data_IF_274147699870
#
_entry.id   IF_274147699870
#
_cell.length_a   1.000
_cell.length_b   1.000
_cell.length_c   1.000
_cell.angle_alpha   90.00
_cell.angle_beta   90.00
_cell.angle_gamma   90.00
#
_symmetry.space_group_name_H-M   'P 1'
#
loop_
_entity.id
_entity.type
_entity.pdbx_description
1 polymer ?
#
# COMPACT_ATOMS: atom_id res chain seq x y z
N UNK A 1 -8.81 -15.63 -2.02
CA UNK A 1 -7.86 -14.94 -2.12
C UNK A 1 -7.43 -13.99 -3.11
N UNK A 2 -8.46 -13.80 -4.16
CA UNK A 2 -8.22 -13.58 -5.50
C UNK A 2 -9.21 -11.42 -5.05
N UNK A 3 -9.56 -11.73 -4.56
CA UNK A 3 -10.43 -10.37 -3.83
C UNK A 3 -9.73 -9.49 -2.81
N UNK A 4 -8.96 -10.05 -2.21
CA UNK A 4 -7.99 -9.94 -0.94
C UNK A 4 -6.81 -9.15 -1.82
N UNK A 5 -5.91 -9.99 -2.54
CA UNK A 5 -5.10 -9.72 -3.59
C UNK A 5 -5.37 -8.39 -4.50
N UNK A 6 -6.35 -8.20 -4.68
CA UNK A 6 -6.74 -6.67 -6.04
C UNK A 6 -7.37 -5.52 -4.82
N UNK A 7 -7.64 -6.15 -3.21
CA UNK A 7 -7.97 -5.14 -2.64
C UNK A 7 -6.40 -4.49 -1.95
N UNK A 8 -5.72 -5.73 -1.40
CA UNK A 8 -4.11 -4.80 -0.98
C UNK A 8 -3.37 -4.33 -2.08
N UNK A 9 -3.48 -4.69 -3.57
CA UNK A 9 -2.63 -4.31 -4.62
C UNK A 9 -3.28 -2.74 -4.67
N UNK A 10 -4.37 -2.43 -4.68
CA UNK A 10 -5.43 -0.98 -4.90
C UNK A 10 -4.93 -0.15 -3.58
N UNK A 11 -4.61 -0.66 -2.18
CA UNK A 11 -4.13 -0.10 -0.95
C UNK A 11 -2.82 0.56 -1.13
N UNK A 12 -2.51 -0.40 -1.91
CA UNK A 12 -0.73 -0.05 -1.59
C UNK A 12 -0.40 0.53 -2.87
N UNK A 13 -0.99 0.52 -3.90
CA UNK A 13 -1.16 1.46 -4.97
C UNK A 13 -1.53 3.08 -4.56
N UNK A 14 -2.42 3.14 -3.97
CA UNK A 14 -3.39 4.39 -3.79
C UNK A 14 -2.41 5.30 -2.60
N UNK A 15 -1.63 4.60 -1.50
CA UNK A 15 -0.76 4.92 -0.12
C UNK A 15 0.66 5.20 -1.02
N UNK A 16 1.01 4.95 -2.12
CA UNK A 16 2.16 5.07 -3.04
C UNK A 16 1.80 6.66 -3.84
N UNK A 17 0.68 6.68 -4.64
CA UNK A 17 0.25 7.35 -5.44
C UNK A 17 0.12 8.76 -4.48
N UNK A 18 -0.10 8.85 -2.93
CA UNK A 18 -0.72 10.08 -2.21
C UNK A 18 0.74 10.29 -1.69
N UNK A 19 1.85 9.58 -1.95
CA UNK A 19 3.39 10.45 -1.86
C UNK A 19 3.70 11.47 -2.72
N UNK A 20 3.47 10.84 -4.07
CA UNK A 20 4.04 10.76 -5.56
C UNK A 20 3.55 12.88 -5.70
N UNK A 21 4.34 13.90 -4.86
CA UNK A 21 4.23 15.15 -4.96
C UNK A 21 4.96 15.69 -6.45
N UNK A 22 5.14 15.49 -7.46
CA UNK A 22 6.13 15.98 -8.35
C UNK A 22 5.98 15.42 -9.41
N UNK A 23 5.22 15.50 -10.40
CA UNK A 23 4.76 15.24 -11.87
C UNK A 23 6.10 16.10 -12.51
N UNK A 24 6.71 15.90 -13.67
CA UNK A 24 6.99 16.97 -14.66
C UNK A 24 5.90 16.82 -15.41
N UNK A 25 5.94 18.71 -16.43
CA UNK A 25 4.56 18.94 -17.07
C UNK A 25 5.34 18.01 -18.11
N UNK A 26 4.63 16.64 -18.66
CA UNK A 26 4.51 16.55 -20.29
C UNK A 26 3.46 16.65 -21.22
N UNK A 27 2.68 17.80 -20.80
CA UNK A 27 1.70 18.16 -21.73
C UNK A 27 2.03 18.72 -22.94
N UNK A 28 3.30 18.82 -23.08
CA UNK A 28 4.08 18.71 -24.55
C UNK A 28 4.77 18.02 -25.14
N UNK A 29 5.69 17.22 -24.05
CA UNK A 29 6.49 15.84 -24.36
C UNK A 29 5.71 15.00 -25.39
N UNK A 30 6.49 15.07 -26.87
CA UNK A 30 6.36 14.78 -28.21
C UNK A 30 5.71 15.99 -28.94
N UNK A 31 5.32 17.07 -28.93
CA UNK A 31 4.65 17.78 -29.58
C UNK A 31 5.95 18.44 -30.36
N UNK A 32 6.37 18.85 -31.18
CA UNK A 32 7.20 19.81 -31.34
C UNK A 32 6.73 21.47 -31.99
N UNK A 33 5.48 21.02 -32.02
CA UNK A 33 4.66 22.57 -32.87
C UNK A 33 3.70 23.32 -31.12
N UNK A 34 3.70 22.59 -30.29
CA UNK A 34 3.02 23.25 -29.37
C UNK A 34 3.57 24.59 -28.46
N UNK A 35 2.82 25.53 -28.59
CA UNK A 35 3.01 26.77 -27.90
C UNK A 35 2.65 27.13 -26.68
N UNK A 36 2.36 27.56 -26.15
CA UNK A 36 1.82 27.97 -24.95
C UNK A 36 1.77 29.44 -24.73
N UNK A 37 0.50 30.09 -25.29
CA UNK A 37 0.43 31.87 -25.26
C UNK A 37 0.59 32.01 -23.66
N UNK A 38 0.85 31.25 -22.95
CA UNK A 38 0.68 31.86 -21.30
C UNK A 38 1.56 31.57 -20.66
N UNK A 39 2.90 31.67 -19.66
CA UNK A 39 3.33 30.91 -19.25
C UNK A 39 3.11 30.10 -18.11
N UNK A 40 3.70 28.54 -18.15
CA UNK A 40 3.26 27.52 -17.52
C UNK A 40 4.45 27.30 -16.45
N UNK A 41 4.19 26.71 -14.87
CA UNK A 41 5.65 26.62 -14.51
C UNK A 41 5.84 24.80 -14.86
N UNK A 42 6.65 25.00 -15.35
CA UNK A 42 8.03 23.20 -15.87
C UNK A 42 7.47 22.24 -14.93
N UNK A 43 7.03 22.68 -13.48
CA UNK A 43 6.60 21.72 -12.69
C UNK A 43 5.33 21.73 -12.42
N UNK A 44 4.21 20.50 -12.86
CA UNK A 44 3.09 20.83 -11.63
C UNK A 44 3.45 19.63 -10.15
N UNK A 45 3.43 20.73 -9.11
CA UNK A 45 3.16 20.33 -7.90
C UNK A 45 2.12 19.82 -7.40
N UNK A 46 1.21 18.58 -7.75
CA UNK A 46 -0.14 18.66 -7.50
C UNK A 46 0.11 17.90 -6.15
N UNK A 47 0.17 18.75 -4.91
CA UNK A 47 0.36 17.85 -3.41
C UNK A 47 -1.19 17.29 -3.34
N UNK A 48 -1.01 16.32 -2.97
CA UNK A 48 -2.44 15.74 -2.07
C UNK A 48 -2.52 16.05 -1.26
N UNK A 49 -4.12 17.03 -1.02
CA UNK A 49 -4.74 17.64 0.36
C UNK A 49 -4.32 16.76 1.53
N UNK A 50 -3.85 17.29 2.66
CA UNK A 50 -3.46 16.77 3.81
C UNK A 50 -4.49 15.75 4.50
N UNK A 51 -5.43 16.59 4.09
CA UNK A 51 -6.99 15.41 4.42
C UNK A 51 -7.01 14.35 3.40
N UNK A 52 -7.40 14.24 2.28
CA UNK A 52 -7.14 12.94 1.33
C UNK A 52 -6.42 12.33 1.78
N UNK A 53 -4.40 12.75 1.75
CA UNK A 53 -3.29 11.74 2.69
C UNK A 53 -4.27 10.88 3.70
N UNK A 54 -4.87 11.80 4.72
CA UNK A 54 -4.99 11.08 5.92
C UNK A 54 -5.98 9.90 5.89
N UNK A 55 -7.63 10.47 5.10
CA UNK A 55 -8.47 9.58 4.82
C UNK A 55 -7.77 8.16 3.71
N UNK A 56 -6.84 8.44 3.05
CA UNK A 56 -6.56 7.16 2.21
C UNK A 56 -5.48 6.31 3.32
N UNK A 57 -4.95 6.97 4.51
CA UNK A 57 -3.90 6.31 5.11
C UNK A 57 -4.61 5.75 5.92
N UNK A 58 -6.20 6.29 6.61
CA UNK A 58 -6.51 5.74 7.70
C UNK A 58 -7.62 4.57 7.21
N UNK A 59 -8.06 4.26 6.14
CA UNK A 59 -9.23 3.47 4.97
C UNK A 59 -7.89 2.81 5.30
N UNK A 60 -7.31 2.63 4.88
CA UNK A 60 -6.07 1.59 4.50
C UNK A 60 -5.90 1.03 5.51
N UNK A 61 -5.32 1.40 7.04
CA UNK A 61 -5.20 1.12 8.04
C UNK A 61 -6.52 -0.14 8.60
N UNK A 62 -7.57 0.75 8.57
CA UNK A 62 -8.48 -0.05 9.28
C UNK A 62 -8.85 -1.60 7.82
N UNK A 63 -8.38 -1.20 6.91
CA UNK A 63 -9.15 -2.10 6.43
C UNK A 63 -7.93 -3.59 6.15
N UNK A 64 -6.76 -2.93 6.54
CA UNK A 64 -5.82 -4.18 6.97
C UNK A 64 -5.93 -4.63 8.53
N UNK A 65 -6.53 -3.74 9.37
CA UNK A 65 -6.87 -4.40 10.84
C UNK A 65 -7.88 -5.27 10.60
N UNK A 66 -8.62 -5.20 9.81
CA UNK A 66 -9.68 -6.54 9.64
C UNK A 66 -9.63 -7.66 9.13
N UNK A 67 -8.43 -7.37 8.13
CA UNK A 67 -7.82 -8.77 7.06
C UNK A 67 -7.20 -9.35 8.28
N UNK A 68 -6.40 -8.82 8.81
CA UNK A 68 -5.18 -9.13 10.03
C UNK A 68 -5.94 -10.04 10.97
N UNK A 69 -7.13 -9.57 11.38
CA UNK A 69 -8.14 -10.42 12.71
C UNK A 69 -8.72 -11.42 11.62
N UNK A 70 -9.09 -11.44 10.43
CA UNK A 70 -9.58 -12.70 9.79
C UNK A 70 -8.10 -13.54 9.13
N UNK A 71 -7.10 -13.08 9.17
CA UNK A 71 -6.05 -14.04 8.54
C UNK A 71 -5.82 -15.10 10.17
N UNK A 72 -5.70 -14.15 10.99
CA UNK A 72 -5.95 -14.52 12.72
C UNK A 72 -6.57 -15.63 12.77
N UNK A 73 -7.98 -15.52 12.44
CA UNK A 73 -9.15 -16.67 12.95
C UNK A 73 -8.89 -18.00 11.85
N UNK A 74 -8.32 -17.58 10.53
CA UNK A 74 -7.79 -18.29 9.34
C UNK A 74 -7.21 -19.80 9.61
N UNK A 75 -5.78 -19.11 10.69
CA UNK A 75 -4.52 -19.60 11.16
C UNK A 75 -4.90 -20.70 12.45
N UNK A 76 -6.31 -19.97 12.90
CA UNK A 76 -6.33 -21.05 14.31
C UNK A 76 -7.53 -21.88 13.39
N UNK A 77 -8.64 -21.94 12.58
CA UNK A 77 -9.84 -22.34 12.17
C UNK A 77 -9.50 -23.49 11.00
N UNK A 78 -8.11 -23.38 10.12
CA UNK A 78 -7.75 -24.39 9.62
C UNK A 78 -6.24 -24.25 9.44
N UNK A 79 -5.39 -24.59 10.97
CA UNK A 79 -3.91 -25.21 10.91
C UNK A 79 -4.07 -26.59 10.65
N UNK A 80 -4.43 -27.46 10.77
CA UNK A 80 -3.95 -28.61 10.52
C UNK A 80 -3.93 -28.71 8.35
N UNK A 81 -5.25 -28.07 8.13
CA UNK A 81 -5.22 -27.88 6.59
C UNK A 81 -3.98 -27.08 6.31
N UNK A 82 -3.62 -26.22 6.80
CA UNK A 82 -2.64 -25.15 6.01
C UNK A 82 -1.21 -26.23 6.56
N UNK A 83 -0.93 -26.78 8.16
CA UNK A 83 0.14 -27.60 8.16
C UNK A 83 -0.06 -28.64 6.91
N UNK A 84 -0.18 -29.24 6.76
CA UNK A 84 -0.83 -30.53 5.77
C UNK A 84 0.20 -29.76 4.27
N UNK A 85 -0.58 -28.63 3.91
CA UNK A 85 -0.32 -28.14 2.71
C UNK A 85 0.98 -26.89 3.00
N UNK A 86 2.01 -27.31 3.50
CA UNK A 86 2.96 -26.41 4.29
C UNK A 86 2.62 -24.93 3.90
N UNK A 87 1.95 -24.11 4.31
CA UNK A 87 0.85 -23.28 4.32
C UNK A 87 1.05 -22.24 5.47
N UNK A 88 1.32 -22.58 6.55
CA UNK A 88 1.28 -22.43 7.77
C UNK A 88 2.34 -21.19 7.99
N UNK A 89 3.83 -21.27 7.67
CA UNK A 89 4.62 -20.10 7.64
C UNK A 89 4.53 -19.30 6.82
N UNK A 90 3.76 -19.45 5.23
CA UNK A 90 3.22 -18.47 4.42
C UNK A 90 2.17 -17.21 5.04
N UNK A 91 1.20 -18.14 5.66
CA UNK A 91 0.44 -17.45 6.30
C UNK A 91 0.66 -16.48 7.80
N UNK A 92 1.53 -16.74 8.53
CA UNK A 92 2.21 -16.06 9.66
C UNK A 92 2.78 -14.88 9.23
N UNK A 93 3.87 -15.09 7.91
CA UNK A 93 4.69 -14.24 7.21
C UNK A 93 3.62 -13.33 7.03
N UNK A 94 2.28 -12.99 6.40
CA UNK A 94 1.04 -12.27 5.93
C UNK A 94 0.61 -11.47 7.27
N UNK A 95 0.14 -12.00 8.21
CA UNK A 95 -0.33 -11.89 9.40
C UNK A 95 1.25 -11.20 10.28
N UNK A 96 2.16 -10.90 10.06
CA UNK A 96 3.40 -10.04 10.55
C UNK A 96 3.60 -8.94 9.64
N UNK A 97 3.18 -9.23 8.55
CA UNK A 97 3.66 -7.94 7.60
C UNK A 97 2.25 -6.64 7.81
N UNK A 98 0.99 -7.37 8.17
CA UNK A 98 -0.34 -6.62 8.17
C UNK A 98 -0.21 -6.37 9.93
N UNK A 99 0.08 -6.68 10.94
CA UNK A 99 0.66 -6.50 12.35
C UNK A 99 1.52 -4.75 12.75
N UNK A 100 2.37 -4.94 11.31
CA UNK A 100 2.91 -4.03 11.73
C UNK A 100 2.30 -2.70 10.58
N UNK A 101 1.23 -3.13 10.25
CA UNK A 101 0.58 -1.88 9.56
C UNK A 101 -0.38 -1.20 10.49
N UNK A 102 0.02 -1.54 12.28
CA UNK A 102 -0.51 -1.97 13.07
C UNK A 102 0.21 -0.58 14.15
N UNK A 103 1.04 -0.37 13.75
CA UNK A 103 1.87 -0.15 14.40
C UNK A 103 1.64 1.72 15.38
N UNK A 104 2.20 1.41 16.43
CA UNK A 104 1.60 3.44 16.80
C UNK A 104 2.44 4.39 16.08
N UNK A 105 1.25 5.30 15.50
CA UNK A 105 1.80 7.20 14.83
C UNK A 105 1.79 7.84 15.92
N UNK A 106 3.18 8.14 16.34
CA UNK A 106 3.55 9.19 17.31
C UNK A 106 3.12 10.14 17.17
N UNK A 107 2.76 10.72 15.35
CA UNK A 107 2.07 12.22 14.73
C UNK A 107 0.69 12.60 15.28
N UNK A 108 -0.15 13.44 15.39
CA UNK A 108 -1.25 13.89 15.52
C UNK A 108 -1.81 13.91 13.99
N UNK A 109 -1.14 13.61 12.66
CA UNK A 109 -1.63 13.64 11.73
C UNK A 109 -0.57 12.43 10.46
N UNK A 110 -1.09 12.43 9.29
CA UNK A 110 -0.33 11.07 8.36
C UNK A 110 0.96 12.31 8.02
N UNK A 111 2.27 12.46 8.03
CA UNK A 111 2.98 13.36 7.21
C UNK A 111 3.72 12.19 5.79
N UNK A 112 4.19 12.87 5.04
CA UNK A 112 4.72 11.81 4.06
C UNK A 112 5.82 13.34 3.24
N UNK A 113 7.35 12.97 4.05
CA UNK A 113 8.38 13.76 3.67
C UNK A 113 8.49 13.75 2.06
N UNK A 114 9.77 14.35 1.66
CA UNK A 114 10.18 13.73 0.35
C UNK A 114 11.26 13.33 0.73
N UNK A 115 11.31 12.33 -0.59
CA UNK A 115 11.94 11.08 -0.64
C UNK A 115 13.68 10.79 0.23
N UNK A 116 14.41 11.41 0.23
CA UNK A 116 15.73 11.90 1.17
C UNK A 116 15.41 12.37 2.24
N UNK A 117 14.13 13.05 2.83
CA UNK A 117 14.39 13.81 3.81
C UNK A 117 14.42 13.42 5.15
N UNK A 118 14.54 14.34 6.36
CA UNK A 118 14.28 14.07 7.76
C UNK A 118 12.95 13.71 8.18
N UNK A 119 11.70 13.48 7.24
CA UNK A 119 10.50 13.47 7.85
C UNK A 119 10.05 12.38 7.41
N UNK A 120 9.30 11.57 8.38
CA UNK A 120 8.71 10.23 7.76
C UNK A 120 7.80 10.16 6.72
N UNK A 121 7.83 9.10 6.06
CA UNK A 121 6.87 8.99 4.99
C UNK A 121 6.12 7.49 5.27
N UNK A 122 4.67 8.13 6.13
CA UNK A 122 3.90 7.08 6.76
C UNK A 122 3.00 6.25 5.42
N UNK A 123 2.93 6.79 4.69
CA UNK A 123 2.13 5.81 3.22
C UNK A 123 2.88 5.20 2.76
N UNK A 124 4.32 5.69 2.65
CA UNK A 124 5.32 4.74 2.17
C UNK A 124 5.66 3.54 2.66
N UNK A 125 5.95 3.84 3.98
CA UNK A 125 6.19 2.89 4.38
C UNK A 125 5.00 1.56 5.01
N UNK A 126 3.63 2.07 5.01
CA UNK A 126 2.71 1.16 5.10
C UNK A 126 2.36 0.51 3.38
N UNK A 127 2.42 1.19 2.28
CA UNK A 127 2.47 0.55 1.14
C UNK A 127 3.47 -0.41 0.87
N UNK A 128 4.29 -0.59 1.64
CA UNK A 128 5.53 -1.52 1.50
C UNK A 128 5.50 -2.51 2.25
N UNK A 129 4.52 -2.17 3.46
CA UNK A 129 4.35 -3.57 4.76
C UNK A 129 2.90 -4.52 3.55
N UNK A 130 1.94 -3.40 3.13
CA UNK A 130 1.00 -4.13 2.13
C UNK A 130 1.42 -4.63 1.21
N UNK A 131 1.88 -3.86 0.42
CA UNK A 131 2.83 -5.06 -0.79
C UNK A 131 3.21 -5.89 -0.83
N UNK A 132 4.12 -6.44 0.35
CA UNK A 132 4.49 -7.44 1.14
C UNK A 132 3.67 -8.42 1.28
N UNK A 133 2.82 -7.95 2.26
CA UNK A 133 1.34 -9.02 2.50
C UNK A 133 0.26 -9.49 1.05
N UNK A 134 0.53 -8.37 0.39
CA UNK A 134 -0.63 -8.95 -1.09
C UNK A 134 0.71 -9.87 -1.34
N UNK A 135 2.00 -9.77 -1.91
CA UNK A 135 2.91 -11.00 -2.84
C UNK A 135 2.74 -12.21 -2.07
N UNK A 136 3.06 -12.39 -0.51
CA UNK A 136 2.72 -13.50 -0.11
C UNK A 136 1.40 -13.73 0.05
N UNK A 137 0.81 -13.17 -0.49
CA UNK A 137 -0.66 -13.99 -0.29
C UNK A 137 -1.20 -14.23 -1.61
N UNK A 138 -0.65 -13.77 -3.11
CA UNK A 138 -0.85 -14.47 -4.06
C UNK A 138 0.36 -15.68 -4.10
N UNK A 139 1.43 -16.03 -3.59
CA UNK A 139 2.14 -17.05 -2.84
C UNK A 139 1.43 -18.37 -2.45
N UNK A 140 0.51 -18.11 -1.45
CA UNK A 140 -0.25 -18.84 -0.66
C UNK A 140 -1.37 -19.44 -1.06
N UNK A 141 -2.01 -18.30 -2.46
CA UNK A 141 -2.86 -18.64 -3.33
C UNK A 141 -2.51 -19.48 -4.18
N UNK A 142 -1.33 -20.08 -4.64
CA UNK A 142 -0.74 -20.40 -5.44
C UNK A 142 -0.26 -21.91 -4.67
N UNK A 143 -0.17 -21.72 -3.91
CA UNK A 143 0.45 -22.85 -2.95
C UNK A 143 -0.65 -23.76 -2.86
N UNK A 144 -1.71 -22.95 -2.02
CA UNK A 144 -3.24 -23.88 -1.75
C UNK A 144 -4.22 -24.49 -2.81
N UNK A 145 -3.51 -24.15 -4.24
CA UNK A 145 -4.42 -24.19 -5.56
C UNK A 145 -3.58 -24.98 -5.99
N UNK A 146 -2.23 -25.61 -6.10
CA UNK A 146 -0.78 -26.46 -6.47
C UNK A 146 -1.31 -28.32 -6.14
N UNK A 147 -1.32 -28.07 -4.44
CA UNK A 147 -1.77 -29.24 -3.50
C UNK A 147 -2.99 -29.15 -3.14
#
# INVERSE_FOLDING_TARGET
LKQVEKKLGSLSQRLSASVEAERVNTDLAGDKSASNSTPRPSSIQTRTSWWQLDNVFYEARGSTWALLHLLKAIEVDFASVLENKNALVSLQQIIKELEATQQTIWSPMILNGSGFGMLANHSLVMANYISRANAAIIELSELLNQG
#
